data_IF_496157871407
#
_entry.id   IF_496157871407
#
_cell.length_a   1.000
_cell.length_b   1.000
_cell.length_c   1.000
_cell.angle_alpha   90.00
_cell.angle_beta   90.00
_cell.angle_gamma   90.00
#
_symmetry.space_group_name_H-M   'P 1'
#
loop_
_entity.id
_entity.type
_entity.pdbx_description
1 polymer ?
#
# COMPACT_ATOMS: atom_id res chain seq x y z
N UNK A 1 17.69 -6.12 0.98
CA UNK A 1 16.44 -7.77 0.61
C UNK A 1 17.29 -8.49 0.22
N UNK A 2 17.14 -9.73 0.82
CA UNK A 2 17.44 -10.76 0.06
C UNK A 2 16.61 -11.61 -0.65
N UNK A 3 17.64 -11.42 -2.26
CA UNK A 3 17.17 -11.85 -3.27
C UNK A 3 16.62 -13.11 -3.36
N UNK A 4 16.85 -14.45 -2.78
CA UNK A 4 16.37 -15.57 -2.65
C UNK A 4 15.04 -15.42 -1.87
N UNK A 5 14.83 -14.76 -1.08
CA UNK A 5 13.43 -14.38 -0.48
C UNK A 5 12.98 -13.22 -1.02
N UNK A 6 13.00 -12.43 -2.68
CA UNK A 6 12.21 -11.97 -3.38
C UNK A 6 12.09 -12.92 -4.47
N UNK A 7 13.00 -13.89 -4.89
CA UNK A 7 12.14 -14.54 -6.11
C UNK A 7 11.37 -15.74 -5.41
N UNK A 8 11.29 -16.38 -4.34
CA UNK A 8 10.55 -16.90 -3.38
C UNK A 8 9.27 -16.11 -3.80
N UNK A 9 9.08 -14.90 -3.18
CA UNK A 9 7.81 -14.10 -2.81
C UNK A 9 7.16 -13.46 -4.77
N UNK A 10 7.75 -14.03 -5.76
CA UNK A 10 7.40 -13.77 -7.08
C UNK A 10 7.01 -14.91 -7.15
N UNK A 11 7.17 -16.17 -7.01
CA UNK A 11 6.96 -17.57 -7.34
C UNK A 11 5.90 -17.74 -7.13
N UNK A 12 5.74 -17.44 -5.63
CA UNK A 12 4.33 -17.87 -4.60
C UNK A 12 4.01 -16.73 -3.52
N UNK A 13 3.88 -15.73 -3.69
CA UNK A 13 2.89 -14.87 -3.48
C UNK A 13 2.37 -15.34 -1.98
N UNK A 14 1.45 -16.24 -1.79
CA UNK A 14 0.76 -16.46 -0.86
C UNK A 14 1.54 -17.25 -0.05
N UNK A 15 2.48 -18.25 -0.56
CA UNK A 15 3.37 -19.14 0.64
C UNK A 15 4.25 -18.20 0.71
N UNK A 16 5.00 -17.14 0.29
CA UNK A 16 6.25 -16.29 1.30
C UNK A 16 5.99 -15.22 1.25
N UNK A 17 4.84 -14.67 0.94
CA UNK A 17 4.52 -13.26 1.51
C UNK A 17 4.46 -12.86 3.13
N UNK A 18 5.09 -11.57 3.17
CA UNK A 18 5.07 -11.08 4.13
C UNK A 18 3.94 -11.76 5.51
N UNK A 19 4.30 -12.10 6.72
CA UNK A 19 3.35 -13.07 7.30
C UNK A 19 2.94 -11.85 8.10
N UNK A 20 2.98 -10.97 7.71
CA UNK A 20 1.97 -9.67 7.91
C UNK A 20 0.78 -9.67 7.66
N UNK A 21 -0.50 -9.28 8.20
CA UNK A 21 -1.51 -8.91 7.71
C UNK A 21 -1.71 -7.57 7.30
N UNK A 22 -2.75 -7.68 6.30
CA UNK A 22 -2.93 -6.28 5.54
C UNK A 22 -1.93 -5.79 5.06
N UNK A 23 -1.28 -6.81 3.95
CA UNK A 23 0.26 -6.26 3.22
C UNK A 23 -0.27 -6.06 1.28
N UNK A 24 -1.41 -6.10 1.36
CA UNK A 24 -2.17 -5.78 0.06
C UNK A 24 -3.35 -4.76 0.25
N UNK A 25 -3.35 -3.84 -0.79
CA UNK A 25 -4.36 -2.90 -0.75
C UNK A 25 -5.71 -3.02 -1.44
N UNK A 26 -6.66 -2.99 -0.55
CA UNK A 26 -7.68 -3.75 -0.72
C UNK A 26 -8.53 -2.77 -1.66
N UNK A 27 -8.80 -3.07 -3.35
CA UNK A 27 -9.07 -2.66 -4.10
C UNK A 27 -10.98 -2.51 -4.49
N UNK A 28 -11.73 -2.92 -3.35
CA UNK A 28 -12.88 -3.49 -3.59
C UNK A 28 -14.09 -2.70 -3.62
N UNK A 29 -13.84 -1.10 -3.04
CA UNK A 29 -14.69 0.00 -2.44
C UNK A 29 -15.24 0.56 -4.38
N UNK A 30 -15.99 1.33 -3.88
CA UNK A 30 -16.73 1.92 -5.03
C UNK A 30 -15.97 3.50 -5.29
N UNK A 31 -15.31 4.28 -4.30
CA UNK A 31 -14.90 5.03 -4.90
C UNK A 31 -13.80 5.08 -3.99
N UNK A 32 -12.90 6.65 -4.03
CA UNK A 32 -11.58 6.55 -3.14
C UNK A 32 -12.12 6.72 -1.72
N UNK A 33 -12.73 7.18 -1.48
CA UNK A 33 -13.25 7.47 0.09
C UNK A 33 -13.77 6.12 1.01
N UNK A 34 -14.59 5.38 0.16
CA UNK A 34 -14.72 3.85 0.12
C UNK A 34 -13.66 2.92 0.53
N UNK A 35 -12.54 3.06 -0.64
CA UNK A 35 -11.12 2.59 -0.15
C UNK A 35 -10.51 2.97 0.84
N UNK A 36 -9.89 4.30 0.97
CA UNK A 36 -9.16 4.87 1.87
C UNK A 36 -9.35 4.97 3.35
N UNK A 37 -10.52 4.22 3.46
CA UNK A 37 -11.37 4.23 4.94
C UNK A 37 -11.88 2.50 5.60
N UNK A 38 -11.62 2.20 4.33
CA UNK A 38 -12.22 0.40 4.45
C UNK A 38 -10.67 0.21 5.67
N UNK A 39 -10.95 -0.88 6.85
CA UNK A 39 -10.70 -1.50 8.02
C UNK A 39 -9.47 -1.79 8.02
N UNK A 40 -9.27 -2.47 6.61
CA UNK A 40 -8.03 -3.57 5.68
C UNK A 40 -7.12 -2.19 5.02
N UNK A 41 -7.17 -1.40 4.59
CA UNK A 41 -6.55 -0.03 4.15
C UNK A 41 -5.74 0.82 5.23
N UNK A 42 -6.85 0.65 6.62
CA UNK A 42 -6.39 1.62 7.71
C UNK A 42 -4.98 1.00 8.34
N UNK A 43 -5.37 -0.56 8.36
CA UNK A 43 -4.26 -1.31 8.91
C UNK A 43 -3.22 -1.23 7.90
N UNK A 44 -3.32 -1.44 6.61
CA UNK A 44 -1.96 -1.41 5.64
C UNK A 44 -1.24 -0.15 5.62
N UNK A 45 -2.18 0.91 5.77
CA UNK A 45 -1.61 2.27 6.09
C UNK A 45 -0.77 2.35 6.99
N UNK A 46 -1.32 1.77 8.28
CA UNK A 46 -0.41 1.80 9.82
C UNK A 46 0.69 0.99 9.55
N UNK A 47 0.44 0.05 9.51
CA UNK A 47 1.70 -1.18 8.91
C UNK A 47 2.66 -0.85 7.92
N UNK A 48 2.71 0.25 7.06
CA UNK A 48 3.26 0.72 6.09
C UNK A 48 4.00 2.02 6.87
N UNK A 49 3.39 2.91 7.61
CA UNK A 49 4.31 3.78 8.05
C UNK A 49 5.14 3.46 9.15
N UNK A 50 5.06 2.80 10.17
CA UNK A 50 5.48 2.22 10.96
C UNK A 50 6.95 1.53 10.42
N UNK A 51 6.79 0.71 9.13
CA UNK A 51 7.68 0.19 8.57
C UNK A 51 9.06 1.34 7.76
N UNK A 52 7.82 2.57 7.46
CA UNK A 52 8.55 3.87 6.83
C UNK A 52 9.20 4.18 7.90
N UNK A 53 9.07 4.33 9.20
CA UNK A 53 9.77 5.06 10.69
C UNK A 53 11.06 4.31 10.78
N UNK A 54 10.28 2.79 11.09
CA UNK A 54 11.66 2.20 11.51
C UNK A 54 12.80 2.08 10.51
N UNK A 55 12.40 2.46 9.21
CA UNK A 55 13.44 2.57 8.23
C UNK A 55 14.19 3.61 8.16
N UNK A 56 13.63 5.30 8.40
CA UNK A 56 14.18 6.48 8.72
C UNK A 56 14.86 6.21 9.90
N UNK A 57 14.17 5.69 11.43
CA UNK A 57 15.09 5.79 12.65
C UNK A 57 16.44 4.82 12.34
N UNK A 58 16.17 3.68 11.47
CA UNK A 58 18.32 2.97 11.24
C UNK A 58 18.42 3.09 9.76
N UNK A 59 18.27 4.59 8.95
CA UNK A 59 19.00 5.26 8.15
C UNK A 59 20.29 6.19 8.79
N UNK A 60 20.92 6.36 7.91
CA UNK A 60 22.65 7.19 8.49
C UNK A 60 22.10 8.02 8.87
N UNK A 61 21.40 8.87 8.36
CA UNK A 61 20.45 10.35 9.08
C UNK A 61 19.47 10.24 9.81
N UNK A 62 19.25 9.55 10.90
CA UNK A 62 17.59 9.72 11.35
C UNK A 62 17.33 11.08 11.94
N UNK A 63 17.95 11.86 11.76
CA UNK A 63 17.65 13.62 12.49
C UNK A 63 17.05 13.81 11.66
N UNK A 64 17.35 13.68 9.75
CA UNK A 64 16.62 13.78 8.90
C UNK A 64 15.27 13.66 8.48
N UNK A 65 15.36 11.95 8.81
CA UNK A 65 14.28 11.26 7.94
C UNK A 65 13.07 10.72 9.52
N UNK A 66 13.65 10.69 10.49
CA UNK A 66 12.33 10.07 11.95
C UNK A 66 11.88 11.15 11.76
N UNK A 67 11.82 12.29 11.75
CA UNK A 67 11.08 13.51 12.31
C UNK A 67 9.90 13.80 11.48
N UNK A 68 9.64 13.41 10.32
CA UNK A 68 8.47 13.67 9.12
C UNK A 68 7.20 12.44 9.79
N UNK A 69 6.23 12.44 9.44
CA UNK A 69 4.89 12.42 9.89
C UNK A 69 4.79 11.11 8.80
N UNK A 70 5.23 10.12 9.34
CA UNK A 70 5.36 8.83 8.34
C UNK A 70 3.56 8.38 8.23
N UNK A 71 2.89 8.38 9.07
CA UNK A 71 1.45 8.15 9.10
C UNK A 71 0.62 8.69 8.11
N UNK A 72 1.32 10.02 7.81
CA UNK A 72 0.40 11.47 6.85
C UNK A 72 0.81 10.94 5.73
N UNK A 73 2.01 10.92 5.71
CA UNK A 73 2.57 10.58 4.30
C UNK A 73 2.41 9.35 3.57
N UNK A 74 2.50 8.22 4.37
CA UNK A 74 1.40 6.79 3.76
C UNK A 74 0.16 6.94 3.60
N UNK A 75 -0.30 7.50 4.22
CA UNK A 75 -1.57 8.03 3.92
C UNK A 75 -2.03 8.70 2.73
N UNK A 76 -1.08 9.74 2.51
CA UNK A 76 -0.89 9.98 1.39
C UNK A 76 -0.90 10.04 0.19
N UNK A 77 0.20 8.92 0.44
CA UNK A 77 0.61 7.55 -0.90
C UNK A 77 -0.32 6.41 -1.52
N UNK A 78 -0.85 6.60 -0.02
CA UNK A 78 -2.06 5.54 -0.75
C UNK A 78 -3.07 6.01 -1.14
N UNK A 79 -3.34 7.06 -0.84
CA UNK A 79 -4.51 7.87 -0.98
C UNK A 79 -4.71 7.85 -2.88
N UNK A 80 -3.38 8.41 -3.03
CA UNK A 80 -3.10 8.83 -4.76
C UNK A 80 -3.28 7.53 -5.73
N UNK A 81 -2.57 6.12 -4.86
CA UNK A 81 -2.53 4.98 -5.67
C UNK A 81 -4.12 4.30 -5.63
N UNK A 82 -5.08 4.64 -4.37
CA UNK A 82 -6.84 4.49 -4.70
C UNK A 82 -7.48 5.31 -5.41
N UNK A 83 -6.89 6.51 -5.68
CA UNK A 83 -7.29 7.50 -6.68
C UNK A 83 -7.37 6.59 -8.02
N UNK A 84 -5.97 6.09 -8.64
CA UNK A 84 -5.92 5.85 -9.83
C UNK A 84 -6.47 4.83 -9.48
N UNK A 85 -6.72 3.74 -8.60
CA UNK A 85 -7.43 2.42 -8.91
C UNK A 85 -9.11 2.85 -9.02
N UNK A 86 -9.80 3.62 -8.33
CA UNK A 86 -10.69 4.17 -8.42
C UNK A 86 -11.46 4.44 -9.49
N UNK A 87 -10.25 5.73 -10.30
CA UNK A 87 -10.78 6.06 -11.87
C UNK A 87 -10.38 4.75 -13.11
N UNK A 88 -9.73 3.87 -12.83
CA UNK A 88 -9.46 2.75 -13.26
C UNK A 88 -10.48 1.59 -13.52
N UNK A 89 -11.80 1.74 -12.19
CA UNK A 89 -12.45 0.77 -12.53
C UNK A 89 -14.18 1.31 -13.97
N UNK A 90 -13.91 0.24 -14.70
CA UNK A 90 -14.98 0.60 -15.98
C UNK A 90 -15.92 1.70 -15.21
N UNK A 91 -16.69 2.82 -15.98
CA UNK A 91 -17.82 3.01 -16.12
C UNK A 91 -19.01 2.29 -16.24
N UNK A 92 -20.40 2.72 -15.92
CA UNK A 92 -21.37 2.57 -16.36
C UNK A 92 -21.23 1.94 -17.71
N UNK A 93 -21.25 1.12 -18.49
CA UNK A 93 -21.59 0.73 -20.37
C UNK A 93 -20.47 -0.04 -20.67
N UNK A 94 -19.00 0.64 -19.43
CA UNK A 94 -17.66 0.90 -20.13
C UNK A 94 -16.84 -0.84 -20.02
N UNK A 95 -16.27 -1.74 -20.25
CA UNK A 95 -15.59 -2.78 -20.29
C UNK A 95 -14.31 -2.62 -19.41
N UNK A 96 -13.72 -4.00 -18.51
CA UNK A 96 -12.05 -3.90 -18.40
C UNK A 96 -11.51 -3.49 -19.20
N UNK A 97 -11.51 -3.75 -20.40
CA UNK A 97 -9.93 -3.74 -21.39
C UNK A 97 -10.35 -2.13 -22.32
N UNK A 98 -11.93 -1.33 -22.17
CA UNK A 98 -11.90 0.05 -22.53
C UNK A 98 -11.55 1.13 -21.05
N UNK A 99 -10.72 0.49 -19.70
CA UNK A 99 -10.73 1.53 -18.62
C UNK A 99 -9.34 1.56 -18.38
N UNK A 100 -8.86 0.48 -19.28
CA UNK A 100 -7.14 0.27 -18.99
C UNK A 100 -6.35 1.22 -20.53
#
# INVERSE_FOLDING_TARGET
>A
VDPDRLRAFLEAPERHGPGLRCTRLDTSGRNTEELINSDWNQMFILNLSNECQAIAESSRDPNRFAKRQWAQVARERVYRILLDVAGAVPKAGETKKQAL
#
